data_IF_850136894107
#
_entry.id   IF_850136894107
#
_cell.length_a   1.000
_cell.length_b   1.000
_cell.length_c   1.000
_cell.angle_alpha   90.00
_cell.angle_beta   90.00
_cell.angle_gamma   90.00
#
_symmetry.space_group_name_H-M   'P 1'
#
loop_
_entity.id
_entity.type
_entity.pdbx_description
1 polymer ?
#
# COMPACT_ATOMS: atom_id res chain seq x y z
N UNK A 1 -9.09 -6.89 23.12
CA UNK A 1 -7.15 -6.96 23.31
C UNK A 1 -6.63 -6.00 21.61
N UNK A 2 -5.74 -5.83 22.14
CA UNK A 2 -4.55 -4.49 20.91
C UNK A 2 -4.86 -5.76 19.73
N UNK A 3 -4.94 -5.62 18.50
CA UNK A 3 -4.72 -6.74 17.01
C UNK A 3 -3.59 -6.32 16.97
N UNK A 4 -2.33 -5.43 16.39
CA UNK A 4 -1.48 -5.28 16.10
C UNK A 4 -0.20 -5.78 17.11
N UNK A 5 -0.03 -5.37 18.29
CA UNK A 5 0.34 -5.28 19.57
C UNK A 5 0.46 -7.25 19.98
N UNK A 6 -0.98 -7.85 20.10
CA UNK A 6 -0.70 -9.26 20.13
C UNK A 6 -0.18 -10.50 19.14
N UNK A 7 -0.53 -9.71 17.85
CA UNK A 7 -0.20 -10.53 16.67
C UNK A 7 2.00 -10.27 16.74
N UNK A 8 2.57 -8.70 17.18
CA UNK A 8 3.88 -8.90 17.36
C UNK A 8 3.94 -9.52 18.86
N UNK A 9 3.46 -9.95 19.50
CA UNK A 9 3.38 -10.74 21.03
C UNK A 9 3.40 -12.46 20.92
N UNK A 10 3.17 -12.59 19.80
CA UNK A 10 3.02 -14.13 19.50
C UNK A 10 4.18 -14.36 18.27
N UNK A 11 4.65 -13.52 17.33
CA UNK A 11 5.72 -13.49 16.72
C UNK A 11 7.00 -13.65 17.48
N UNK A 12 6.59 -12.34 17.96
CA UNK A 12 8.18 -12.47 19.26
C UNK A 12 8.32 -13.96 20.42
N UNK A 13 7.60 -14.02 20.91
CA UNK A 13 7.68 -15.62 21.29
C UNK A 13 8.32 -16.72 20.69
N UNK A 14 7.65 -16.71 19.92
CA UNK A 14 8.09 -18.32 18.63
C UNK A 14 9.28 -18.07 17.82
N UNK A 15 9.52 -16.24 17.64
CA UNK A 15 10.82 -16.20 16.88
C UNK A 15 12.13 -16.16 17.54
N UNK A 16 13.30 -17.11 17.11
CA UNK A 16 14.46 -17.16 18.33
C UNK A 16 14.79 -16.16 18.77
N UNK A 17 14.93 -14.56 18.13
CA UNK A 17 15.95 -13.74 17.88
C UNK A 17 14.93 -12.46 18.22
N UNK A 18 15.32 -11.34 19.35
CA UNK A 18 14.50 -10.16 19.35
C UNK A 18 14.71 -9.58 18.38
N UNK A 19 13.45 -8.91 18.36
CA UNK A 19 12.70 -8.12 17.22
C UNK A 19 13.06 -6.81 18.06
N UNK A 20 14.28 -6.01 17.25
CA UNK A 20 14.36 -4.91 17.89
C UNK A 20 14.33 -3.77 16.90
N UNK A 21 13.65 -3.46 15.77
CA UNK A 21 13.17 -2.57 14.95
C UNK A 21 11.84 -3.42 13.99
N UNK A 22 11.45 -2.26 13.87
CA UNK A 22 9.84 -2.31 12.89
C UNK A 22 9.77 -1.53 11.85
N UNK A 23 9.66 -1.99 10.98
CA UNK A 23 9.52 -1.95 9.55
C UNK A 23 8.11 -1.60 8.78
N UNK A 24 7.50 -0.61 8.54
CA UNK A 24 5.89 -0.92 7.42
C UNK A 24 6.05 -1.43 6.37
N UNK A 25 4.86 -2.72 6.12
CA UNK A 25 5.02 -3.03 4.51
C UNK A 25 5.48 -1.96 3.98
N UNK A 26 4.56 -1.11 3.44
CA UNK A 26 3.94 -0.21 2.76
C UNK A 26 3.59 1.03 3.36
N UNK A 27 3.31 1.86 1.98
CA UNK A 27 3.22 3.42 2.99
C UNK A 27 1.40 3.65 2.47
N UNK A 28 0.63 3.72 3.09
CA UNK A 28 -0.77 3.87 3.39
C UNK A 28 -1.67 4.41 4.97
N UNK A 29 -2.37 5.25 4.52
CA UNK A 29 -2.86 6.06 5.56
C UNK A 29 -3.16 5.04 6.88
N UNK A 30 -3.62 4.04 6.71
CA UNK A 30 -3.78 3.42 7.74
C UNK A 30 -2.47 2.14 8.13
N UNK A 31 -1.73 1.96 7.16
CA UNK A 31 -1.22 0.69 7.30
C UNK A 31 0.76 1.56 7.91
N UNK A 32 1.09 2.66 7.74
CA UNK A 32 1.82 3.53 8.49
C UNK A 32 1.21 3.71 9.30
N UNK A 33 0.69 4.15 9.90
CA UNK A 33 -0.08 4.85 10.94
C UNK A 33 0.43 3.26 12.36
N UNK A 34 -0.57 2.25 11.99
CA UNK A 34 -0.65 1.13 13.12
C UNK A 34 1.30 0.70 13.32
N UNK A 35 1.92 0.91 11.92
CA UNK A 35 3.07 0.50 12.05
C UNK A 35 3.84 1.20 13.52
N UNK A 36 3.86 2.78 13.03
CA UNK A 36 4.21 4.02 14.14
C UNK A 36 3.59 3.65 15.57
N UNK A 37 2.47 3.62 15.80
CA UNK A 37 1.69 2.92 16.98
C UNK A 37 1.91 1.84 17.25
N UNK A 38 2.42 0.26 16.70
CA UNK A 38 3.30 -0.83 17.25
C UNK A 38 4.39 0.06 17.98
N UNK A 39 5.17 0.50 17.11
CA UNK A 39 6.26 0.86 17.81
C UNK A 39 6.67 2.04 18.70
N UNK A 40 5.73 2.99 18.81
CA UNK A 40 5.66 3.16 20.44
C UNK A 40 5.42 2.81 21.60
N UNK A 41 4.43 1.91 21.17
CA UNK A 41 3.58 0.86 22.19
C UNK A 41 5.21 0.15 22.88
N UNK A 42 6.00 -0.03 22.00
CA UNK A 42 6.86 -1.56 22.37
C UNK A 42 8.35 -0.41 22.47
N UNK A 43 8.43 1.04 22.42
CA UNK A 43 9.81 1.45 22.64
C UNK A 43 10.45 1.29 21.66
N UNK A 44 10.62 0.73 20.34
CA UNK A 44 11.33 0.45 19.38
C UNK A 44 11.62 1.44 17.97
N UNK A 45 12.54 1.56 17.53
CA UNK A 45 13.00 2.33 16.42
C UNK A 45 11.69 1.49 15.04
N UNK A 46 11.79 2.90 14.51
CA UNK A 46 11.07 2.57 12.89
C UNK A 46 12.33 2.97 12.11
N UNK A 47 12.42 1.90 11.46
CA UNK A 47 13.03 1.64 10.14
C UNK A 47 12.93 3.22 9.14
N UNK A 48 13.29 3.93 8.90
CA UNK A 48 12.99 5.01 7.74
C UNK A 48 13.06 4.58 6.15
N UNK A 49 12.40 3.28 6.25
CA UNK A 49 11.84 2.64 4.72
C UNK A 49 10.50 2.13 4.72
N UNK A 50 10.39 1.07 3.77
CA UNK A 50 9.52 0.23 4.28
C UNK A 50 9.58 -1.27 2.99
N UNK A 51 8.65 -1.80 2.52
CA UNK A 51 8.92 -2.80 1.69
C UNK A 51 8.26 -3.06 0.74
N UNK A 52 7.62 -1.51 0.26
CA UNK A 52 7.01 -1.68 -1.33
C UNK A 52 7.42 -0.25 -1.87
N UNK A 53 7.47 1.26 -1.14
CA UNK A 53 7.47 2.64 -1.56
C UNK A 53 5.99 3.26 -2.07
N UNK A 54 4.98 2.60 -2.03
CA UNK A 54 3.81 2.89 -2.10
C UNK A 54 2.62 2.05 -1.40
N UNK A 55 1.40 2.15 -1.64
CA UNK A 55 0.81 1.06 -0.88
C UNK A 55 0.07 0.11 -2.51
N UNK A 56 0.44 -0.97 -2.06
CA UNK A 56 -0.19 -2.22 -3.48
C UNK A 56 -1.08 -2.94 -3.11
N UNK A 57 -1.74 -4.25 -4.11
CA UNK A 57 -3.02 -4.37 -3.69
C UNK A 57 -2.84 -5.82 -2.93
N UNK A 58 -1.83 -6.54 -3.71
CA UNK A 58 -1.39 -8.18 -3.19
C UNK A 58 0.01 -8.27 -2.81
N UNK A 59 0.55 -9.07 -1.59
CA UNK A 59 1.35 -9.60 -0.61
C UNK A 59 3.00 -9.60 -1.80
N UNK A 60 2.65 -9.63 -3.13
CA UNK A 60 4.04 -10.13 -3.87
C UNK A 60 4.29 -8.93 -4.21
N UNK A 61 3.65 -7.50 -4.44
CA UNK A 61 4.53 -6.31 -4.40
C UNK A 61 4.90 -5.69 -2.91
N UNK A 62 5.65 -6.65 -2.39
CA UNK A 62 6.82 -6.46 -1.45
C UNK A 62 8.50 -6.54 -2.09
N UNK A 63 9.49 -6.13 -1.83
CA UNK A 63 10.61 -6.36 -2.23
C UNK A 63 11.43 -7.31 -1.62
N UNK A 64 10.74 -8.01 -0.73
CA UNK A 64 11.12 -9.35 -0.55
C UNK A 64 10.54 -10.58 -0.72
N UNK A 65 9.18 -10.23 -2.11
CA UNK A 65 8.84 -11.58 -2.71
C UNK A 65 9.87 -10.93 -4.06
N UNK A 66 10.81 -10.02 -4.30
CA UNK A 66 11.37 -9.98 -5.58
C UNK A 66 13.03 -10.54 -5.14
N UNK A 67 13.40 -10.30 -3.76
CA UNK A 67 14.70 -11.52 -3.19
C UNK A 67 14.53 -12.47 -2.71
N UNK A 68 13.09 -13.52 -2.97
CA UNK A 68 13.28 -14.44 -3.09
C UNK A 68 12.85 -15.09 -1.43
N UNK A 69 12.44 -13.86 -0.29
CA UNK A 69 12.46 -13.95 0.56
C UNK A 69 11.27 -14.91 1.08
N UNK A 70 11.28 -15.67 2.30
CA UNK A 70 9.85 -16.28 2.23
C UNK A 70 8.90 -15.27 3.19
N UNK A 71 7.46 -15.47 3.09
CA UNK A 71 6.52 -14.69 3.33
C UNK A 71 6.11 -15.28 5.49
N UNK A 72 7.10 -16.19 5.88
CA UNK A 72 6.66 -16.53 6.95
C UNK A 72 7.81 -16.71 7.82
N UNK A 73 7.93 -17.03 8.95
CA UNK A 73 7.05 -16.63 9.91
C UNK A 73 6.07 -15.68 9.65
N UNK A 74 4.90 -15.18 10.61
CA UNK A 74 3.87 -15.05 10.10
C UNK A 74 2.94 -15.27 11.36
N UNK A 75 2.31 -14.13 12.41
CA UNK A 75 1.82 -14.10 13.24
C UNK A 75 0.22 -13.09 13.21
N UNK A 76 -1.11 -14.38 13.58
CA UNK A 76 -2.38 -13.44 13.10
C UNK A 76 -2.73 -13.64 14.78
N UNK A 77 -3.24 -12.26 14.88
CA UNK A 77 -4.65 -12.25 15.84
C UNK A 77 -5.53 -11.51 15.74
N UNK A 78 -7.02 -12.27 15.78
CA UNK A 78 -8.09 -11.80 15.42
C UNK A 78 -9.05 -11.25 16.87
N UNK A 79 -10.14 -10.61 16.22
CA UNK A 79 -10.67 -9.42 17.18
C UNK A 79 -11.57 -10.49 18.00
N UNK A 80 -11.79 -11.71 18.03
CA UNK A 80 -12.47 -12.48 18.71
C UNK A 80 -11.49 -13.22 19.53
N UNK A 81 -9.86 -13.38 19.34
CA UNK A 81 -8.97 -13.56 20.78
C UNK A 81 -8.23 -14.58 20.23
N UNK A 82 -8.40 -15.82 19.10
CA UNK A 82 -7.63 -16.36 18.16
C UNK A 82 -6.00 -15.92 17.81
N UNK A 83 -5.14 -16.66 18.10
CA UNK A 83 -3.60 -16.55 17.95
C UNK A 83 -3.32 -17.91 16.86
N UNK A 84 -2.63 -17.35 16.10
CA UNK A 84 -1.86 -17.99 14.70
C UNK A 84 -0.58 -17.51 14.57
N UNK A 85 0.11 -18.23 14.66
CA UNK A 85 1.89 -18.69 14.56
C UNK A 85 2.28 -19.40 12.69
N UNK A 86 2.08 -19.19 11.64
CA UNK A 86 2.19 -19.37 10.50
C UNK A 86 3.90 -19.35 10.29
N UNK A 87 3.67 -21.00 10.26
CA UNK A 87 5.17 -21.52 9.33
C UNK A 87 4.85 -21.95 8.12
N UNK A 88 6.48 -22.42 7.12
CA UNK A 88 6.00 -23.46 6.23
C UNK A 88 5.20 -23.20 4.95
N UNK A 89 4.74 -21.61 4.67
CA UNK A 89 4.08 -21.27 3.55
C UNK A 89 5.35 -20.61 2.78
N UNK A 90 5.91 -20.70 1.49
CA UNK A 90 6.50 -19.85 0.72
C UNK A 90 6.19 -19.08 0.03
N UNK A 91 4.86 -19.76 -0.51
CA UNK A 91 3.87 -18.96 -1.79
C UNK A 91 2.99 -17.99 -0.66
N UNK A 92 3.37 -16.63 -1.89
CA UNK A 92 3.17 -15.40 -1.20
C UNK A 92 1.26 -15.51 -1.42
N UNK A 93 0.77 -16.06 -2.43
CA UNK A 93 -0.76 -16.01 -2.94
C UNK A 93 -1.51 -16.70 -1.69
N UNK A 94 -0.70 -18.09 -1.37
CA UNK A 94 -1.16 -18.65 -0.54
C UNK A 94 -1.38 -18.25 0.93
N UNK A 95 -0.06 -17.49 1.69
CA UNK A 95 -0.11 -16.45 2.55
C UNK A 95 -1.52 -15.45 2.35
N UNK A 96 -1.33 -14.98 1.53
CA UNK A 96 -2.47 -13.46 1.40
C UNK A 96 -3.82 -14.11 1.49
N UNK A 97 -3.92 -15.12 0.43
CA UNK A 97 -5.21 -16.46 0.99
C UNK A 97 -5.79 -16.87 2.29
N UNK A 98 -4.93 -17.18 3.14
CA UNK A 98 -5.17 -17.55 4.66
C UNK A 98 -5.12 -16.51 4.61
N UNK A 99 -5.30 -15.18 5.23
CA UNK A 99 -5.05 -14.04 5.62
C UNK A 99 -6.46 -13.33 5.16
N UNK A 100 -6.96 -13.73 4.01
CA UNK A 100 -8.04 -12.95 3.68
C UNK A 100 -9.25 -13.96 4.10
N UNK A 101 -9.12 -15.20 4.48
CA UNK A 101 -9.94 -16.04 4.77
C UNK A 101 -10.33 -16.06 6.03
N UNK A 102 -9.34 -15.65 6.74
CA UNK A 102 -9.17 -15.63 8.44
C UNK A 102 -10.00 -13.68 8.69
N UNK A 103 -9.83 -13.18 7.54
CA UNK A 103 -10.69 -11.44 7.65
C UNK A 103 -12.37 -11.92 7.40
N UNK A 104 -12.62 -12.82 7.04
CA UNK A 104 -14.06 -13.15 6.37
C UNK A 104 -14.51 -13.69 7.44
N UNK A 105 -13.54 -14.64 8.44
CA UNK A 105 -14.11 -15.64 9.18
C UNK A 105 -14.21 -14.34 10.32
N UNK A 106 -13.53 -13.79 10.29
CA UNK A 106 -14.27 -12.58 11.45
C UNK A 106 -15.00 -11.56 10.92
N UNK A 107 -16.01 -11.80 9.99
CA UNK A 107 -17.38 -10.97 9.20
C UNK A 107 -16.34 -9.49 9.16
N UNK A 108 -15.31 -9.54 8.49
CA UNK A 108 -14.65 -8.61 7.66
C UNK A 108 -14.30 -7.25 8.67
N UNK A 109 -14.05 -7.50 9.88
CA UNK A 109 -13.14 -6.98 10.86
C UNK A 109 -12.03 -7.15 10.71
N UNK A 110 -11.16 -5.75 10.59
CA UNK A 110 -9.29 -6.07 10.98
C UNK A 110 -9.14 -7.19 11.69
N UNK A 111 -7.64 -7.97 11.43
CA UNK A 111 -7.23 -8.57 12.04
C UNK A 111 -5.71 -8.07 12.57
N UNK A 112 -5.09 -8.26 13.40
CA UNK A 112 -3.52 -7.95 13.23
C UNK A 112 -2.54 -9.08 12.86
N UNK A 113 -1.68 -8.25 11.99
CA UNK A 113 -0.42 -9.38 11.26
C UNK A 113 0.79 -8.97 11.41
N UNK A 114 1.70 -9.74 12.20
CA UNK A 114 2.86 -9.02 12.22
C UNK A 114 3.82 -10.37 11.71
N UNK A 115 4.65 -10.14 10.14
CA UNK A 115 5.58 -10.94 9.53
C UNK A 115 6.69 -10.95 9.15
N UNK A 116 7.23 -11.66 8.66
CA UNK A 116 8.86 -11.31 7.90
C UNK A 116 9.96 -10.50 8.86
N UNK A 117 10.07 -11.40 10.37
CA UNK A 117 11.46 -11.09 11.12
C UNK A 117 12.35 -12.07 10.26
N UNK A 118 13.18 -10.76 10.00
CA UNK A 118 14.93 -11.19 9.50
C UNK A 118 16.13 -10.17 9.83
N UNK A 119 17.20 -10.92 9.72
CA UNK A 119 18.26 -10.19 9.80
C UNK A 119 17.80 -8.81 8.73
N UNK A 120 18.69 -7.45 9.42
CA UNK A 120 18.60 -6.36 8.38
C UNK A 120 19.96 -6.59 7.01
N UNK A 121 20.32 -7.33 7.55
CA UNK A 121 21.61 -7.57 6.44
C UNK A 121 20.95 -8.18 5.29
N UNK A 122 19.86 -9.24 5.42
CA UNK A 122 19.02 -9.62 4.46
C UNK A 122 18.19 -9.12 3.76
N UNK A 123 17.27 -8.50 4.82
CA UNK A 123 15.95 -7.35 4.11
C UNK A 123 16.94 -6.15 3.58
N UNK A 124 17.45 -5.54 3.74
CA UNK A 124 18.23 -3.78 3.40
C UNK A 124 18.19 -4.04 1.89
N UNK A 125 18.62 -5.05 1.30
CA UNK A 125 18.27 -4.93 -0.25
C UNK A 125 17.48 -4.42 -1.14
N UNK A 126 16.27 -5.17 -0.16
CA UNK A 126 14.91 -5.19 -1.01
C UNK A 126 13.91 -3.96 -0.47
N UNK A 127 14.71 -3.08 0.44
CA UNK A 127 13.57 -2.50 0.97
C UNK A 127 13.75 -0.97 0.55
N UNK A 128 12.80 -0.42 0.54
CA UNK A 128 12.83 0.97 -0.42
C UNK A 128 13.33 2.09 0.73
N UNK A 129 13.94 3.25 0.70
CA UNK A 129 14.61 3.78 1.82
C UNK A 129 14.12 5.65 2.21
N UNK A 130 14.12 5.90 2.77
CA UNK A 130 13.96 7.52 2.93
C UNK A 130 12.39 7.82 2.58
N UNK A 131 11.44 6.42 2.69
CA UNK A 131 10.59 6.57 2.61
C UNK A 131 9.45 7.14 3.55
N UNK A 132 9.43 7.28 4.66
CA UNK A 132 9.27 7.71 5.44
C UNK A 132 9.16 9.29 6.05
N UNK A 133 10.40 9.43 5.49
CA UNK A 133 10.83 10.94 5.55
C UNK A 133 10.48 11.98 4.27
N UNK A 134 10.46 10.94 3.61
CA UNK A 134 9.72 11.63 2.27
C UNK A 134 8.29 12.10 2.75
N UNK A 135 7.29 10.49 3.00
CA UNK A 135 5.79 10.85 3.25
C UNK A 135 5.58 12.05 4.24
N UNK A 136 6.97 12.39 5.14
CA UNK A 136 6.30 13.37 6.29
C UNK A 136 6.48 14.87 5.37
N UNK A 137 7.64 14.69 4.23
CA UNK A 137 7.77 16.11 3.81
C UNK A 137 6.60 16.43 2.41
N UNK A 138 6.26 15.58 1.82
CA UNK A 138 5.57 15.63 1.24
C UNK A 138 3.65 15.86 1.91
N UNK A 139 3.52 15.51 2.82
CA UNK A 139 2.37 15.92 3.88
C UNK A 139 2.09 16.95 4.11
N UNK A 140 4.06 17.71 5.10
CA UNK A 140 3.99 18.88 5.05
C UNK A 140 3.16 20.09 4.71
N UNK A 141 4.38 19.79 2.68
CA UNK A 141 3.61 20.67 1.40
C UNK A 141 2.33 21.21 1.45
N UNK A 142 1.72 19.53 1.45
CA UNK A 142 0.14 19.13 1.13
C UNK A 142 -0.60 20.00 2.42
N UNK A 143 -0.45 20.26 3.66
CA UNK A 143 -0.61 20.71 4.74
C UNK A 143 -0.90 22.29 4.60
N UNK A 144 0.11 22.95 4.01
CA UNK A 144 0.38 23.99 3.25
C UNK A 144 -0.20 24.58 2.11
N UNK A 145 -1.13 23.78 1.56
CA UNK A 145 -1.47 23.93 0.16
C UNK A 145 -0.84 23.78 -1.05
N UNK A 146 0.50 23.51 -0.61
CA UNK A 146 1.44 23.30 -1.66
C UNK A 146 1.75 22.11 -2.48
N UNK A 147 0.58 21.69 -3.38
CA UNK A 147 0.50 20.46 -4.13
C UNK A 147 1.39 20.27 -5.03
N UNK A 148 1.81 21.75 -5.73
CA UNK A 148 2.96 21.46 -7.07
C UNK A 148 3.98 20.88 -6.73
N UNK A 149 4.67 22.06 -5.29
CA UNK A 149 5.67 21.36 -4.62
C UNK A 149 5.73 19.52 -3.88
N UNK A 150 4.38 19.70 -3.47
CA UNK A 150 4.79 18.65 -3.11
C UNK A 150 5.02 16.68 -3.83
N UNK A 151 4.27 17.34 -4.91
CA UNK A 151 4.43 15.92 -6.22
C UNK A 151 5.79 16.25 -6.68
N UNK A 152 6.34 17.28 -6.91
CA UNK A 152 7.27 17.43 -7.56
C UNK A 152 8.42 16.96 -6.53
N UNK A 153 8.78 17.15 -5.44
CA UNK A 153 9.28 16.65 -4.63
C UNK A 153 8.99 15.19 -4.48
N UNK A 154 8.09 14.56 -4.80
CA UNK A 154 8.24 13.05 -4.88
C UNK A 154 8.43 12.45 -6.08
N UNK A 155 9.02 13.61 -7.67
CA UNK A 155 9.24 13.20 -8.41
C UNK A 155 8.64 13.01 -9.55
N UNK A 156 7.08 13.47 -9.42
CA UNK A 156 5.92 13.22 -9.89
C UNK A 156 5.40 14.30 -10.85
N UNK A 157 4.30 14.12 -11.43
CA UNK A 157 3.26 15.44 -11.93
C UNK A 157 1.88 15.35 -11.82
N UNK A 158 1.23 16.51 -12.15
CA UNK A 158 -0.04 16.65 -12.16
C UNK A 158 0.11 15.91 -13.68
N UNK A 159 -1.55 14.57 -14.00
CA UNK A 159 -1.74 14.38 -15.02
C UNK A 159 -2.87 14.89 -15.55
N UNK A 160 -4.15 15.29 -14.70
CA UNK A 160 -5.57 15.78 -15.23
C UNK A 160 -5.91 16.15 -13.79
N UNK A 161 -6.52 17.37 -13.95
CA UNK A 161 -7.40 18.03 -12.96
C UNK A 161 -9.37 18.19 -13.84
N UNK A 162 -10.08 17.71 -12.31
CA UNK A 162 -11.59 17.91 -13.17
C UNK A 162 -12.41 16.82 -12.06
N UNK A 163 -13.93 16.93 -12.02
CA UNK A 163 -14.64 16.78 -11.40
C UNK A 163 -14.92 15.60 -11.62
N UNK A 164 -15.36 14.38 -10.32
CA UNK A 164 -15.31 13.13 -10.27
C UNK A 164 -17.56 13.44 -10.98
N UNK A 165 -17.59 12.41 -12.13
CA UNK A 165 -19.10 12.60 -12.06
C UNK A 165 -19.75 10.86 -11.75
N UNK A 166 -19.13 10.22 -11.61
CA UNK A 166 -19.44 8.60 -11.83
C UNK A 166 -18.29 7.64 -10.93
N UNK A 167 -18.39 6.78 -10.35
CA UNK A 167 -17.47 6.41 -9.59
C UNK A 167 -18.67 4.60 -9.30
N UNK A 168 -18.04 3.47 -9.25
CA UNK A 168 -18.50 2.46 -9.32
C UNK A 168 -17.60 1.45 -8.69
N UNK A 169 -18.04 0.95 -7.86
CA UNK A 169 -16.93 -0.41 -7.30
C UNK A 169 -17.95 -1.83 -6.88
N UNK A 170 -17.08 -3.00 -6.85
CA UNK A 170 -17.21 -4.38 -6.36
C UNK A 170 -16.49 -4.62 -5.42
N UNK A 171 -16.44 -5.67 -4.66
CA UNK A 171 -15.72 -6.03 -3.63
C UNK A 171 -15.84 -7.27 -4.97
N UNK A 172 -14.87 -8.18 -4.65
CA UNK A 172 -14.44 -9.59 -5.10
C UNK A 172 -13.19 -10.16 -4.74
N UNK A 173 -13.34 -11.74 -4.29
CA UNK A 173 -12.07 -11.96 -3.63
C UNK A 173 -11.34 -11.34 -2.59
N UNK A 174 -12.10 -10.54 -1.52
CA UNK A 174 -11.20 -9.53 -0.32
C UNK A 174 -10.63 -8.45 -1.35
N UNK A 175 -10.96 -8.24 -2.71
CA UNK A 175 -10.29 -6.51 -3.21
C UNK A 175 -11.31 -5.76 -3.51
N UNK A 176 -11.16 -4.93 -3.76
CA UNK A 176 -12.33 -3.77 -4.22
C UNK A 176 -11.91 -3.42 -5.78
N UNK A 177 -12.86 -3.73 -6.44
CA UNK A 177 -12.26 -3.08 -7.99
C UNK A 177 -13.56 -2.10 -8.36
N UNK A 178 -12.93 -0.98 -8.87
CA UNK A 178 -13.91 0.18 -9.49
C UNK A 178 -13.49 0.63 -10.32
N UNK A 179 -14.03 1.62 -11.17
CA UNK A 179 -13.52 2.95 -11.85
C UNK A 179 -14.52 4.08 -11.46
N UNK A 180 -13.66 5.28 -11.80
CA UNK A 180 -13.98 6.78 -11.55
C UNK A 180 -13.85 7.23 -12.66
N UNK A 181 -14.79 8.17 -13.11
CA UNK A 181 -15.46 9.12 -14.34
C UNK A 181 -14.94 10.31 -13.94
N UNK A 182 -13.60 10.92 -14.23
CA UNK A 182 -13.38 12.42 -14.16
C UNK A 182 -13.33 13.47 -15.22
N UNK A 183 -14.21 14.15 -14.79
CA UNK A 183 -14.56 15.34 -16.81
C UNK A 183 -13.31 16.50 -16.17
N UNK A 184 -13.09 16.96 -17.04
CA UNK A 184 -11.98 18.24 -17.14
C UNK A 184 -12.07 18.91 -18.47
N UNK A 185 -11.52 19.69 -19.24
CA UNK A 185 -11.48 21.02 -19.95
C UNK A 185 -11.09 20.07 -20.84
N UNK A 186 -9.72 19.05 -20.85
CA UNK A 186 -9.13 18.43 -21.84
C UNK A 186 -9.73 16.58 -22.21
N UNK A 187 -10.50 16.78 -21.78
CA UNK A 187 -11.84 15.37 -21.87
C UNK A 187 -12.21 14.70 -20.76
N UNK A 188 -12.43 13.61 -20.92
CA UNK A 188 -12.71 12.48 -19.83
C UNK A 188 -11.54 11.36 -19.76
N UNK A 189 -11.22 11.35 -18.09
CA UNK A 189 -10.23 10.43 -17.36
C UNK A 189 -10.63 9.82 -16.92
N UNK A 190 -10.38 8.11 -17.17
CA UNK A 190 -10.79 7.05 -16.42
C UNK A 190 -10.24 6.91 -16.11
N UNK A 191 -10.33 6.03 -14.43
CA UNK A 191 -9.42 5.50 -13.28
C UNK A 191 -9.90 4.34 -12.79
N UNK A 192 -8.89 2.73 -13.30
CA UNK A 192 -9.34 1.69 -13.21
C UNK A 192 -8.58 1.34 -11.81
N UNK A 193 -8.84 0.72 -10.78
CA UNK A 193 -8.38 0.54 -9.33
C UNK A 193 -8.69 -1.00 -9.08
N UNK A 194 -7.40 -1.77 -8.50
CA UNK A 194 -8.26 -2.72 -7.53
C UNK A 194 -7.27 -2.26 -5.89
N UNK A 195 -8.00 -2.07 -5.45
CA UNK A 195 -7.49 -1.49 -3.93
C UNK A 195 -6.88 -0.03 -4.57
N UNK A 196 -5.59 0.15 -5.08
CA UNK A 196 -5.12 0.92 -5.89
C UNK A 196 -5.69 1.72 -7.05
N UNK A 197 -5.19 2.42 -7.62
CA UNK A 197 -5.23 3.37 -8.83
C UNK A 197 -4.17 2.08 -9.49
N UNK A 198 -4.77 1.18 -10.43
CA UNK A 198 -3.72 0.57 -11.85
C UNK A 198 -3.14 1.16 -12.75
N UNK A 199 -4.35 2.09 -13.41
CA UNK A 199 -4.30 2.84 -14.80
C UNK A 199 -5.44 4.23 -15.18
N UNK A 200 -4.97 4.88 -15.55
CA UNK A 200 -5.41 6.24 -16.02
C UNK A 200 -5.56 6.10 -17.64
N UNK A 201 -6.88 6.41 -18.32
CA UNK A 201 -7.02 6.19 -19.22
C UNK A 201 -7.95 7.82 -19.71
N UNK A 202 -7.21 8.67 -21.00
CA UNK A 202 -8.00 10.29 -21.05
C UNK A 202 -8.11 9.85 -22.28
N UNK A 203 -9.51 9.92 -22.69
CA UNK A 203 -10.23 9.82 -23.59
C UNK A 203 -9.88 8.59 -24.84
N UNK A 204 -10.05 7.97 -23.49
CA UNK A 204 -9.71 5.94 -23.93
C UNK A 204 -8.11 5.74 -24.11
N UNK A 205 -7.17 6.35 -24.28
CA UNK A 205 -5.46 6.42 -24.27
C UNK A 205 -5.04 6.37 -22.54
N UNK A 206 -4.51 5.33 -22.77
CA UNK A 206 -3.77 5.19 -21.45
C UNK A 206 -2.68 6.42 -21.43
N UNK A 207 -2.71 7.32 -19.97
CA UNK A 207 -1.31 8.38 -19.80
C UNK A 207 -0.57 7.56 -18.67
N UNK A 208 -1.53 6.67 -18.19
CA UNK A 208 -0.76 6.30 -16.87
C UNK A 208 -0.69 4.85 -15.91
N UNK A 209 -0.44 4.09 -16.09
CA UNK A 209 -0.49 2.78 -15.10
C UNK A 209 0.67 2.16 -14.54
N UNK A 210 0.46 1.70 -13.04
CA UNK A 210 1.49 0.34 -12.60
C UNK A 210 2.34 0.23 -13.55
N UNK A 211 3.79 0.20 -13.32
CA UNK A 211 4.10 0.67 -11.79
C UNK A 211 3.94 1.68 -11.29
N UNK A 212 3.50 2.85 -12.09
CA UNK A 212 4.29 4.38 -11.51
C UNK A 212 2.81 4.60 -10.45
N UNK A 213 2.82 5.22 -9.73
CA UNK A 213 1.79 5.28 -8.42
C UNK A 213 0.78 6.43 -9.25
N UNK A 214 -0.50 6.18 -8.91
CA UNK A 214 -1.60 7.33 -9.84
C UNK A 214 -2.33 7.36 -8.31
N UNK A 215 -2.14 9.08 -8.06
CA UNK A 215 -2.95 9.35 -6.60
C UNK A 215 -3.95 10.53 -7.31
N UNK A 216 -4.52 10.80 -6.08
CA UNK A 216 -5.54 11.78 -5.77
C UNK A 216 -6.01 12.93 -5.15
N UNK A 217 -5.50 14.37 -5.32
CA UNK A 217 -6.19 15.38 -3.93
C UNK A 217 -7.11 15.95 -4.52
N UNK A 218 -7.77 16.35 -3.54
CA UNK A 218 -8.38 17.48 -3.59
C UNK A 218 -7.85 18.90 -3.56
N UNK A 219 -8.15 20.05 -4.39
CA UNK A 219 -8.03 21.10 -4.43
C UNK A 219 -7.20 21.89 -3.39
N UNK A 220 -7.32 21.44 -2.16
CA UNK A 220 -6.92 21.64 -0.80
C UNK A 220 -5.90 21.01 -0.51
N UNK A 221 -5.66 20.06 -1.34
CA UNK A 221 -4.42 19.14 -0.81
C UNK A 221 -4.69 18.14 0.27
N UNK A 222 -5.97 17.83 0.31
CA UNK A 222 -6.74 16.34 0.93
C UNK A 222 -6.41 15.51 0.33
N UNK A 223 -5.14 14.11 0.21
CA UNK A 223 -5.21 13.04 0.37
C UNK A 223 -6.92 12.16 -0.45
N UNK A 224 -7.30 11.95 -1.35
CA UNK A 224 -8.46 11.15 -1.76
C UNK A 224 -8.18 9.60 -1.95
N UNK A 225 -9.00 8.68 -0.99
CA UNK A 225 -9.12 7.51 -1.39
C UNK A 225 -9.71 6.70 -2.38
N UNK A 226 -9.66 5.64 -2.90
CA UNK A 226 -10.05 5.58 -3.78
C UNK A 226 -10.98 4.95 -4.06
N UNK A 227 -12.01 5.02 -3.26
CA UNK A 227 -13.24 4.24 -2.91
C UNK A 227 -14.10 5.60 -2.71
N UNK A 228 -13.41 7.16 -2.32
CA UNK A 228 -14.50 8.20 -1.64
C UNK A 228 -14.31 9.62 -2.72
N UNK A 229 -14.15 9.49 -3.76
CA UNK A 229 -14.10 10.26 -5.02
C UNK A 229 -15.23 11.59 -4.26
N UNK A 230 -14.93 12.63 -4.71
CA UNK A 230 -16.28 13.79 -3.56
C UNK A 230 -16.66 14.27 -5.16
N UNK A 231 -18.09 13.60 -5.55
CA UNK A 231 -18.79 13.77 -7.01
C UNK A 231 -18.83 15.54 -6.88
N UNK A 232 -19.16 16.06 -6.16
CA UNK A 232 -19.10 17.57 -5.97
C UNK A 232 -17.68 18.69 -6.06
N UNK A 233 -16.38 18.22 -6.18
CA UNK A 233 -15.02 18.74 -5.86
C UNK A 233 -14.53 18.90 -6.98
N UNK A 234 -13.60 19.82 -7.23
CA UNK A 234 -12.60 19.09 -8.30
C UNK A 234 -11.49 18.49 -8.00
N UNK A 235 -10.66 17.71 -8.42
CA UNK A 235 -9.72 16.80 -7.87
C UNK A 235 -8.51 17.18 -8.83
N UNK A 236 -7.44 16.63 -8.60
CA UNK A 236 -5.90 16.74 -8.90
C UNK A 236 -5.54 15.22 -8.90
N UNK A 237 -5.34 14.82 -10.54
CA UNK A 237 -4.75 13.89 -10.52
C UNK A 237 -3.36 13.57 -10.70
N UNK A 238 -2.66 12.83 -10.19
CA UNK A 238 -0.87 13.07 -10.47
C UNK A 238 -0.69 11.47 -10.69
N UNK A 239 0.44 11.72 -10.87
CA UNK A 239 1.59 10.08 -11.50
C UNK A 239 3.03 10.39 -10.13
N UNK A 240 3.62 9.14 -9.65
CA UNK A 240 4.92 9.50 -9.17
C UNK A 240 5.45 8.08 -9.55
N UNK A 241 6.69 8.55 -9.80
CA UNK A 241 7.73 7.15 -10.67
C UNK A 241 7.77 6.22 -9.45
N UNK A 242 7.84 4.97 -10.07
CA UNK A 242 8.03 4.17 -9.07
C UNK A 242 9.25 3.72 -9.15
N UNK A 243 9.52 2.69 -7.59
CA UNK A 243 11.04 2.67 -7.45
C UNK A 243 11.28 1.57 -8.55
N UNK A 244 12.66 1.33 -8.35
CA UNK A 244 13.41 0.58 -9.78
C UNK A 244 13.20 -0.98 -9.29
N UNK A 245 12.92 -1.37 -7.69
CA UNK A 245 12.72 -2.57 -8.19
C UNK A 245 11.36 -3.41 -8.57
N UNK A 246 10.54 -2.30 -9.06
CA UNK A 246 9.04 -2.73 -9.51
C UNK A 246 9.39 -2.75 -11.22
N UNK A 247 10.12 -2.00 -11.60
CA UNK A 247 10.68 -1.60 -13.28
C UNK A 247 11.39 -2.87 -14.16
N UNK A 248 11.63 -3.77 -13.58
CA UNK A 248 12.32 -5.31 -13.96
C UNK A 248 12.40 -6.64 -12.98
N UNK A 249 12.59 -7.14 -13.92
CA UNK A 249 12.77 -8.93 -13.27
C UNK A 249 11.70 -9.39 -12.15
N UNK A 250 11.40 -9.98 -11.40
CA UNK A 250 10.36 -10.07 -10.73
C UNK A 250 9.80 -9.32 -9.92
N UNK A 251 9.84 -7.75 -9.95
CA UNK A 251 9.01 -6.74 -9.69
C UNK A 251 8.01 -6.32 -10.72
N UNK A 252 8.58 -6.22 -12.06
CA UNK A 252 8.09 -6.12 -13.19
C UNK A 252 6.92 -7.36 -13.51
N UNK A 253 7.01 -8.51 -13.00
CA UNK A 253 5.67 -9.43 -13.91
C UNK A 253 4.96 -9.22 -12.68
N UNK A 254 5.18 -8.66 -11.46
CA UNK A 254 3.36 -8.65 -10.25
C UNK A 254 3.49 -7.25 -10.38
N UNK A 255 3.68 -6.18 -10.64
CA UNK A 255 3.55 -5.00 -10.78
C UNK A 255 2.85 -4.32 -12.30
N UNK A 256 2.31 -4.72 -12.62
CA UNK A 256 2.15 -4.58 -14.37
C UNK A 256 0.38 -4.92 -14.88
N UNK A 257 0.25 -4.57 -15.48
CA UNK A 257 -1.23 -4.02 -16.50
C UNK A 257 -1.52 -5.94 -16.65
N UNK A 258 -0.47 -6.10 -17.61
CA UNK A 258 -1.24 -7.66 -17.26
C UNK A 258 -1.02 -9.13 -16.53
N UNK A 259 -0.21 -8.52 -14.99
CA UNK A 259 -0.66 -9.33 -13.98
C UNK A 259 -1.74 -9.08 -13.63
N UNK A 260 -2.77 -7.94 -13.89
CA UNK A 260 -4.23 -7.46 -13.28
C UNK A 260 -4.73 -7.23 -14.27
N UNK A 261 -4.62 -8.39 -15.34
CA UNK A 261 -5.70 -8.54 -16.24
C UNK A 261 -5.68 -7.81 -17.83
N UNK A 262 -5.55 -6.41 -17.66
CA UNK A 262 -5.15 -5.60 -18.47
C UNK A 262 -4.59 -6.31 -20.15
#
# INVERSE_FOLDING_TARGET
SDLILSAFDILQKNFPEKIDIIVPIELGGHNTAVTLYLADKLELPVLDADLTGRSAPEMYQTGYYVGDIPPTPAAVYTPFGEKYYIENINDYKRLDDVFRELVTLCYDYDIGVANFPLPIKKAAPYMQKNTLTLSIKVGSLLQQKKIDEAINLAGGKIIFQGRPVEENSEIKDGFTYGKVKIKGTDGDLILEYKNEIMLAKLNGEIIASVPDLIGSVTQNGNPILNTKFPINEEVIVYTLPSQEIWKSGKGRSVFCLKHFGY
#
